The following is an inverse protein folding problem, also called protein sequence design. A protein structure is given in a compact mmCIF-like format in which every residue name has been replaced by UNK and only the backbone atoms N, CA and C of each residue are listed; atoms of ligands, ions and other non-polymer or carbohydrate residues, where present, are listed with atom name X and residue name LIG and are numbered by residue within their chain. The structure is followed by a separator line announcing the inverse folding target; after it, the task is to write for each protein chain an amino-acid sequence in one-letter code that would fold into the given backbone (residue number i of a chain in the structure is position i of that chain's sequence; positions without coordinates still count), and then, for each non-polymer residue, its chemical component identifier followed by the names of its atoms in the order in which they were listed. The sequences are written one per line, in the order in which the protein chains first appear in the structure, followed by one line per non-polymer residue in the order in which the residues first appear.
data_IF_596471477305
#
_entry.id   IF_596471477305
#
_cell.length_a   1.000
_cell.length_b   1.000
_cell.length_c   1.000
_cell.angle_alpha   90.00
_cell.angle_beta   90.00
_cell.angle_gamma   90.00
#
_symmetry.space_group_name_H-M   'P 1'
#
loop_
_entity.id
_entity.type
_entity.pdbx_description
1 polymer ?
#
# COMPACT_ATOMS: atom_id res chain seq x y z
N UNK A 1 55.47 47.00 19.35
CA UNK A 1 54.13 47.14 20.13
C UNK A 1 53.05 47.70 18.51
N UNK A 2 53.57 48.63 17.57
CA UNK A 2 52.81 49.27 17.03
C UNK A 2 52.76 48.34 15.74
N UNK A 3 53.62 47.37 15.59
CA UNK A 3 53.77 46.11 14.41
C UNK A 3 52.84 44.95 14.81
N UNK A 4 52.66 44.83 15.89
CA UNK A 4 51.75 43.63 16.42
C UNK A 4 50.53 44.31 16.25
N UNK A 5 49.93 45.52 16.21
CA UNK A 5 48.63 46.01 16.50
C UNK A 5 48.40 46.04 14.54
N UNK A 6 49.26 46.69 13.80
CA UNK A 6 49.27 46.55 12.47
C UNK A 6 48.98 45.59 11.92
N UNK A 7 49.20 44.88 12.16
CA UNK A 7 49.35 43.23 11.90
C UNK A 7 47.70 42.49 12.44
N UNK A 8 47.51 42.71 14.02
CA UNK A 8 46.43 42.20 14.16
C UNK A 8 44.71 42.93 13.99
N UNK A 9 45.12 44.23 13.95
CA UNK A 9 43.66 44.76 13.32
C UNK A 9 43.01 44.50 11.98
N UNK A 10 43.81 44.13 11.09
CA UNK A 10 43.51 43.66 9.65
C UNK A 10 43.00 42.36 9.49
N UNK A 11 43.79 41.38 10.43
CA UNK A 11 43.24 39.85 11.10
C UNK A 11 41.88 39.64 11.50
N UNK A 12 41.62 40.54 12.32
CA UNK A 12 40.31 40.64 13.37
C UNK A 12 39.46 41.09 12.35
N UNK A 13 39.96 42.38 11.43
CA UNK A 13 38.54 42.73 11.21
C UNK A 13 38.25 41.96 9.37
N UNK A 14 39.14 41.40 9.00
CA UNK A 14 38.84 40.28 7.65
C UNK A 14 38.27 39.12 8.35
N UNK A 15 38.32 38.39 9.53
CA UNK A 15 37.63 37.54 10.19
C UNK A 15 36.34 37.90 10.82
N UNK A 16 36.73 39.14 11.21
CA UNK A 16 34.56 40.03 11.37
C UNK A 16 33.61 40.26 10.29
N UNK A 17 34.18 40.62 8.85
CA UNK A 17 33.91 40.74 7.91
C UNK A 17 33.45 39.36 7.21
N UNK A 18 34.19 38.26 7.70
CA UNK A 18 34.33 36.98 6.95
C UNK A 18 33.14 36.51 7.68
N UNK A 19 32.96 36.40 9.03
CA UNK A 19 31.86 35.59 10.09
C UNK A 19 30.75 36.69 9.70
N UNK A 20 30.08 38.06 9.84
CA UNK A 20 29.41 38.91 9.65
C UNK A 20 28.96 39.09 8.44
N UNK A 21 29.26 38.59 7.21
CA UNK A 21 29.03 38.48 6.08
C UNK A 21 28.63 36.31 5.48
N UNK A 22 29.73 35.64 6.07
CA UNK A 22 29.79 34.84 5.91
C UNK A 22 28.46 33.44 6.79
N UNK A 23 28.60 34.23 8.04
CA UNK A 23 27.27 33.36 8.41
C UNK A 23 25.97 33.35 8.26
N UNK A 24 25.48 34.56 7.62
CA UNK A 24 24.40 34.72 7.17
C UNK A 24 24.08 34.51 5.88
N UNK A 25 24.69 34.20 5.05
CA UNK A 25 25.04 33.82 3.54
C UNK A 25 25.29 31.93 4.13
N UNK A 26 26.10 31.41 4.88
CA UNK A 26 25.42 30.14 5.07
C UNK A 26 24.42 29.94 5.41
N UNK A 27 24.07 30.30 6.65
CA UNK A 27 22.67 29.80 7.15
C UNK A 27 21.47 30.30 6.08
N UNK A 28 21.43 31.18 5.23
CA UNK A 28 20.62 31.87 4.13
C UNK A 28 20.74 30.42 2.94
N UNK A 29 22.04 29.92 2.86
CA UNK A 29 22.12 28.89 1.61
C UNK A 29 21.51 27.56 2.92
N UNK A 30 21.64 27.07 3.84
CA UNK A 30 21.19 25.59 4.65
C UNK A 30 20.19 26.08 4.91
N UNK A 31 19.07 26.93 4.58
CA UNK A 31 17.52 27.20 4.94
C UNK A 31 16.92 27.12 3.44
N UNK A 32 17.84 27.48 2.22
CA UNK A 32 17.33 26.86 1.43
C UNK A 32 17.31 25.45 0.76
N UNK A 33 18.50 25.04 1.33
CA UNK A 33 18.92 23.71 0.49
C UNK A 33 17.84 22.64 1.61
N UNK A 34 17.54 23.45 2.62
CA UNK A 34 16.60 22.51 3.72
C UNK A 34 15.08 22.49 3.52
N UNK A 35 14.65 23.77 2.66
CA UNK A 35 13.59 23.97 1.93
C UNK A 35 13.29 23.00 0.92
N UNK A 36 14.05 23.21 -0.09
CA UNK A 36 14.31 21.96 -1.44
C UNK A 36 13.81 20.95 -0.65
N UNK A 37 15.15 20.26 0.12
CA UNK A 37 15.45 18.81 0.75
C UNK A 37 13.34 18.26 0.82
N UNK A 38 12.88 19.11 2.34
CA UNK A 38 11.49 18.96 2.30
C UNK A 38 10.46 19.06 1.21
N UNK A 39 10.90 20.06 0.34
CA UNK A 39 9.49 20.33 -0.58
C UNK A 39 10.03 18.68 -1.76
N UNK A 40 11.03 18.41 -1.93
CA UNK A 40 11.20 17.17 -2.51
C UNK A 40 10.73 16.07 -1.89
N UNK A 41 11.23 16.14 -0.71
CA UNK A 41 10.76 14.46 -0.39
C UNK A 41 8.93 14.53 -0.30
N UNK A 42 8.10 15.68 0.21
CA UNK A 42 7.00 16.07 0.24
C UNK A 42 6.59 15.45 -1.02
N UNK A 43 7.36 15.76 -2.87
CA UNK A 43 6.81 15.10 -3.53
C UNK A 43 7.26 13.88 -3.37
N UNK A 44 7.90 13.78 -3.58
CA UNK A 44 8.29 11.83 -3.80
C UNK A 44 7.52 11.17 -3.02
N UNK A 45 7.40 11.77 -1.69
CA UNK A 45 6.36 10.93 -0.68
C UNK A 45 4.92 11.14 -1.67
N UNK A 46 4.23 11.66 -1.90
CA UNK A 46 2.59 11.95 -2.91
C UNK A 46 2.87 11.00 -3.91
N UNK A 47 4.21 10.78 -4.40
CA UNK A 47 4.34 10.27 -5.66
C UNK A 47 3.91 8.80 -5.14
N UNK A 48 4.76 8.52 -4.46
CA UNK A 48 4.92 7.26 -3.80
C UNK A 48 3.75 6.46 -3.28
N UNK A 49 2.97 7.02 -2.55
CA UNK A 49 1.53 7.16 -2.28
C UNK A 49 0.78 6.58 -3.20
N UNK A 50 0.56 7.94 -4.39
CA UNK A 50 -0.24 7.51 -5.94
C UNK A 50 0.07 6.51 -6.42
N UNK A 51 1.37 6.04 -6.45
CA UNK A 51 1.67 4.82 -7.61
C UNK A 51 1.18 3.43 -6.63
N UNK A 52 1.33 3.43 -4.97
CA UNK A 52 1.32 1.92 -4.26
C UNK A 52 -0.42 2.42 -4.21
N UNK A 53 -1.59 3.17 -4.37
CA UNK A 53 -2.87 3.30 -4.52
C UNK A 53 -3.38 2.61 -5.93
N UNK A 54 -2.32 3.52 -7.25
CA UNK A 54 -2.53 2.87 -8.18
C UNK A 54 -2.60 1.07 -8.26
N UNK A 55 -1.59 0.59 -8.00
CA UNK A 55 -1.25 -0.65 -8.18
C UNK A 55 -2.42 -1.82 -6.79
N UNK A 56 -2.80 -1.26 -5.91
CA UNK A 56 -3.94 -1.82 -5.06
C UNK A 56 -5.26 -1.83 -5.81
N UNK A 57 -5.26 -0.60 -6.55
CA UNK A 57 -6.82 -0.52 -7.35
C UNK A 57 -6.65 -1.15 -8.44
N UNK A 58 -5.87 -1.08 -8.55
CA UNK A 58 -5.68 -2.61 -10.32
C UNK A 58 -5.10 -4.12 -9.92
N UNK A 59 -5.27 -4.36 -8.79
CA UNK A 59 -5.12 -5.57 -7.88
C UNK A 59 -6.40 -6.24 -7.80
N UNK A 60 -7.34 -4.92 -6.97
CA UNK A 60 -8.89 -4.91 -7.09
C UNK A 60 -9.41 -5.18 -8.08
N UNK A 61 -9.25 -4.58 -8.91
CA UNK A 61 -9.87 -4.97 -10.83
C UNK A 61 -9.80 -6.22 -10.88
N UNK A 62 -8.20 -6.78 -10.82
CA UNK A 62 -7.90 -8.20 -11.22
C UNK A 62 -8.37 -8.96 -10.39
N UNK A 63 -8.31 -8.96 -8.91
CA UNK A 63 -9.12 -9.91 -8.06
C UNK A 63 -10.65 -9.96 -8.28
N UNK A 64 -11.83 -9.33 -8.55
CA UNK A 64 -12.72 -8.96 -8.83
C UNK A 64 -13.32 -10.17 -9.72
N UNK A 65 -12.37 -9.98 -11.15
CA UNK A 65 -12.49 -10.55 -12.24
C UNK A 65 -11.85 -12.03 -11.74
N UNK A 66 -11.33 -12.31 -11.29
CA UNK A 66 -11.00 -13.65 -10.78
C UNK A 66 -11.82 -14.54 -9.62
N UNK A 67 -12.41 -13.38 -8.53
CA UNK A 67 -13.62 -13.89 -8.06
C UNK A 67 -14.90 -14.11 -8.89
N UNK A 68 -15.30 -13.38 -9.18
CA UNK A 68 -16.06 -13.84 -10.27
C UNK A 68 -16.50 -14.94 -10.99
N UNK A 69 -15.22 -14.96 -11.62
CA UNK A 69 -15.05 -16.66 -12.35
C UNK A 69 -15.04 -17.53 -11.12
N UNK A 70 -14.82 -17.93 -10.23
CA UNK A 70 -14.73 -18.36 -8.88
C UNK A 70 -16.31 -18.63 -8.78
N UNK A 71 -16.84 -17.41 -8.34
CA UNK A 71 -18.21 -17.68 -8.35
C UNK A 71 -19.01 -18.33 -9.46
N UNK A 72 -18.67 -18.10 -10.56
CA UNK A 72 -19.41 -18.56 -11.62
C UNK A 72 -19.09 -20.24 -11.48
N UNK A 73 -18.27 -20.50 -11.54
CA UNK A 73 -17.54 -21.75 -11.59
C UNK A 73 -18.07 -23.05 -10.27
N UNK A 74 -18.45 -22.26 -9.35
CA UNK A 74 -19.02 -22.63 -7.62
C UNK A 74 -20.46 -22.53 -7.85
N UNK A 75 -21.29 -22.06 -8.82
CA UNK A 75 -22.41 -22.21 -9.31
C UNK A 75 -22.83 -24.07 -10.20
N UNK A 76 -21.70 -24.23 -11.01
CA UNK A 76 -21.73 -25.24 -11.39
C UNK A 76 -21.57 -26.47 -10.74
N UNK A 77 -20.78 -26.32 -9.57
CA UNK A 77 -20.10 -27.35 -8.47
C UNK A 77 -18.60 -27.59 -8.69
N UNK A 78 -18.13 -26.48 -9.21
CA UNK A 78 -16.60 -26.95 -9.72
C UNK A 78 -16.17 -25.69 -8.84
N UNK A 79 -14.57 -26.14 -9.15
CA UNK A 79 -14.32 -25.10 -7.81
C UNK A 79 -12.53 -24.72 -8.79
N UNK A 80 -11.72 -23.59 -8.94
CA UNK A 80 -10.70 -23.74 -9.45
C UNK A 80 -9.56 -23.67 -8.78
N UNK A 81 -8.83 -24.23 -10.37
CA UNK A 81 -7.32 -25.38 -9.85
C UNK A 81 -6.48 -23.59 -9.53
N UNK A 82 -5.88 -24.03 -8.41
CA UNK A 82 -5.14 -22.55 -8.09
C UNK A 82 -5.67 -21.46 -8.37
N UNK A 83 -6.46 -20.35 -8.07
CA UNK A 83 -7.01 -19.07 -8.40
C UNK A 83 -6.29 -18.13 -8.45
N UNK A 84 -5.84 -17.33 -9.15
CA UNK A 84 -3.99 -16.40 -9.59
C UNK A 84 -5.09 -15.02 -8.88
N UNK A 85 -5.29 -15.36 -7.54
CA UNK A 85 -5.27 -13.79 -6.48
C UNK A 85 -4.18 -13.80 -6.12
N UNK A 86 -4.13 -11.96 -6.70
CA UNK A 86 -3.14 -10.76 -5.91
C UNK A 86 -3.15 -10.77 -4.35
N UNK A 87 -2.73 -12.07 -3.98
CA UNK A 87 -3.13 -11.85 -1.98
C UNK A 87 -1.39 -11.17 -1.23
N UNK A 88 -0.40 -10.85 -2.46
CA UNK A 88 1.01 -10.45 -1.74
C UNK A 88 1.00 -8.83 -2.05
N UNK A 89 -0.06 -8.66 -3.02
CA UNK A 89 -0.11 -7.19 -3.09
C UNK A 89 0.09 -6.47 -2.15
N UNK A 90 -1.05 -6.35 -0.64
CA UNK A 90 -0.92 -6.03 0.81
C UNK A 90 0.14 -5.77 1.52
N UNK A 91 1.03 -7.36 1.29
CA UNK A 91 1.95 -7.56 2.07
C UNK A 91 3.25 -6.47 1.51
N UNK A 92 3.28 -6.08 0.36
CA UNK A 92 4.13 -5.32 -0.55
C UNK A 92 3.78 -3.63 -0.26
N UNK A 93 2.89 -3.48 -0.26
CA UNK A 93 2.53 -2.14 -0.04
C UNK A 93 1.69 -1.33 1.23
N UNK A 94 1.70 -2.30 2.19
CA UNK A 94 1.22 -2.07 3.42
C UNK A 94 2.23 -0.89 3.92
N UNK A 95 3.59 -1.31 3.97
CA UNK A 95 4.53 -0.42 4.38
C UNK A 95 4.10 1.04 4.44
N UNK A 96 4.05 1.04 3.10
CA UNK A 96 4.06 2.67 2.03
C UNK A 96 2.57 3.12 2.55
N UNK A 97 1.68 2.42 2.60
CA UNK A 97 0.37 2.90 3.13
C UNK A 97 0.16 3.51 4.44
N UNK A 98 0.63 2.54 4.97
CA UNK A 98 0.30 2.25 6.94
C UNK A 98 1.04 4.49 7.18
N UNK A 99 2.47 4.37 6.39
CA UNK A 99 2.89 5.68 6.71
C UNK A 99 2.41 6.72 6.43
N UNK A 100 1.85 6.89 4.93
CA UNK A 100 1.54 7.85 3.92
C UNK A 100 -0.11 8.27 4.23
N UNK A 101 -1.19 7.36 4.69
CA UNK A 101 -2.07 7.26 4.09
C UNK A 101 -2.88 7.51 5.80
N UNK A 102 -3.31 8.72 5.77
CA UNK A 102 -4.18 9.20 7.15
C UNK A 102 -5.51 8.84 7.15
N UNK A 103 -6.42 7.50 6.79
CA UNK A 103 -7.31 7.17 6.87
C UNK A 103 -7.09 5.66 7.55
N UNK A 104 -7.33 5.35 9.15
CA UNK A 104 -7.01 4.40 9.89
C UNK A 104 -8.09 3.22 9.07
N UNK A 105 -9.28 4.00 9.27
CA UNK A 105 -10.53 2.90 9.12
C UNK A 105 -10.36 1.88 7.59
N UNK A 106 -10.39 2.59 6.47
CA UNK A 106 -9.62 2.21 4.50
C UNK A 106 -8.24 1.14 5.56
N UNK A 107 -7.51 1.43 5.81
CA UNK A 107 -6.11 0.73 6.42
C UNK A 107 -6.41 -0.42 6.32
N UNK A 108 -7.60 -0.40 7.66
CA UNK A 108 -8.33 -1.72 8.73
C UNK A 108 -8.76 -2.52 7.48
N UNK A 109 -10.13 -1.91 6.76
CA UNK A 109 -10.82 -2.43 5.87
C UNK A 109 -10.27 -3.20 4.76
N UNK A 110 -9.25 -2.65 4.55
CA UNK A 110 -8.35 -3.01 2.95
C UNK A 110 -7.54 -3.98 3.51
N UNK A 111 -7.12 -4.24 5.06
CA UNK A 111 -5.81 -5.70 5.13
C UNK A 111 -6.72 -6.10 5.92
N UNK A 112 -8.11 -6.08 6.57
CA UNK A 112 -8.84 -7.50 6.25
C UNK A 112 -9.58 -8.00 5.01
N UNK A 113 -9.95 -7.32 3.90
CA UNK A 113 -9.85 -7.78 2.28
C UNK A 113 -8.88 -8.65 2.21
N UNK A 114 -7.35 -8.49 2.21
CA UNK A 114 -6.60 -9.31 1.89
C UNK A 114 -6.17 -10.46 2.56
N UNK A 115 -6.82 -10.38 4.03
CA UNK A 115 -6.71 -11.27 5.07
C UNK A 115 -7.59 -12.36 4.07
N UNK A 116 -9.03 -11.89 3.95
CA UNK A 116 -10.13 -12.76 3.28
C UNK A 116 -10.11 -13.36 2.07
N UNK A 117 -9.32 -13.04 1.08
CA UNK A 117 -8.65 -13.56 -0.03
C UNK A 117 -8.01 -14.70 0.08
N UNK A 118 -7.16 -14.16 0.83
CA UNK A 118 -6.08 -15.87 1.60
C UNK A 118 -6.62 -16.62 1.77
N UNK A 119 -7.68 -16.67 2.97
CA UNK A 119 -8.53 -17.27 3.86
C UNK A 119 -9.42 -18.07 2.53
N UNK A 120 -10.11 -17.50 1.25
CA UNK A 120 -10.74 -17.79 0.42
C UNK A 120 -9.95 -18.72 -0.87
N UNK A 121 -8.28 -18.57 -0.56
CA UNK A 121 -7.87 -19.53 -1.29
C UNK A 121 -7.24 -20.26 -1.23
N UNK A 122 -6.98 -20.68 0.33
CA UNK A 122 -7.43 -21.59 1.40
C UNK A 122 -8.24 -22.57 0.79
N UNK A 123 -9.46 -22.47 0.94
CA UNK A 123 -10.41 -22.70 0.97
C UNK A 123 -10.81 -23.11 -0.51
N UNK A 124 -10.76 -22.65 -1.39
CA UNK A 124 -10.57 -23.20 -2.94
C UNK A 124 -9.81 -24.25 -2.98
N UNK A 125 -8.42 -24.11 -2.63
CA UNK A 125 -7.30 -25.11 -2.76
C UNK A 125 -7.89 -26.70 -1.83
N UNK A 126 -8.54 -26.62 -0.51
CA UNK A 126 -9.52 -27.35 0.29
C UNK A 126 -10.35 -28.31 -0.37
N UNK A 127 -11.30 -27.19 -0.92
CA UNK A 127 -12.52 -28.12 -1.89
C UNK A 127 -12.18 -28.57 -3.27
N UNK A 128 -10.87 -27.71 -3.91
CA UNK A 128 -10.30 -28.61 -4.51
C UNK A 128 -9.62 -29.81 -4.32
N UNK A 129 -9.02 -30.18 -3.25
CA UNK A 129 -8.40 -31.22 -2.71
C UNK A 129 -9.41 -32.39 -2.68
N UNK A 130 -10.51 -32.01 -1.76
CA UNK A 130 -11.50 -33.10 -1.67
C UNK A 130 -11.73 -33.82 -3.09
N UNK A 131 -12.53 -32.76 -4.30
CA UNK A 131 -13.00 -32.88 -5.60
C UNK A 131 -12.17 -33.95 -6.43
N UNK A 132 -10.82 -33.53 -5.81
CA UNK A 132 -9.97 -34.66 -6.82
C UNK A 132 -9.50 -36.03 -5.94
N UNK A 133 -10.01 -36.09 -4.78
CA UNK A 133 -9.40 -37.03 -3.81
C UNK A 133 -8.52 -37.17 -3.13
N UNK A 134 -7.66 -36.01 -3.26
CA UNK A 134 -6.09 -35.54 -2.75
C UNK A 134 -6.48 -35.28 -0.93
N UNK A 135 -7.86 -35.08 -0.29
CA UNK A 135 -8.41 -34.89 0.89
C UNK A 135 -9.28 -35.75 1.21
N UNK A 136 -9.90 -36.73 2.15
CA UNK A 136 -10.76 -36.98 2.67
C UNK A 136 -11.98 -35.93 2.56
N UNK A 137 -13.31 -36.45 2.48
CA UNK A 137 -14.36 -35.85 2.08
C UNK A 137 -14.65 -35.85 3.86
N UNK A 138 -15.19 -34.56 4.09
CA UNK A 138 -15.83 -33.87 5.26
C UNK A 138 -16.65 -35.02 5.82
N UNK A 139 -16.87 -34.92 7.68
CA UNK A 139 -17.63 -36.05 8.46
C UNK A 139 -18.67 -35.35 8.85
N UNK A 140 -19.56 -35.65 8.69
CA UNK A 140 -20.83 -34.89 9.10
C UNK A 140 -21.16 -34.60 10.35
N UNK A 141 -21.72 -32.94 10.25
CA UNK A 141 -22.68 -32.57 9.66
C UNK A 141 -22.41 -31.81 8.47
N UNK A 142 -21.29 -31.34 8.23
CA UNK A 142 -20.50 -30.88 7.21
C UNK A 142 -20.74 -32.00 5.72
N UNK A 143 -21.19 -30.99 4.50
CA UNK A 143 -21.17 -31.64 3.30
C UNK A 143 -20.28 -30.87 2.32
N UNK A 144 -19.48 -31.59 1.18
CA UNK A 144 -18.85 -31.03 0.07
C UNK A 144 -19.69 -29.41 -0.54
N UNK A 145 -20.84 -29.90 -0.48
CA UNK A 145 -21.68 -28.63 -0.87
C UNK A 145 -22.13 -27.61 -0.33
N UNK A 146 -21.67 -27.82 1.26
CA UNK A 146 -21.61 -26.53 2.11
C UNK A 146 -20.34 -25.78 2.07
N UNK A 147 -19.51 -26.39 1.76
CA UNK A 147 -18.21 -25.83 1.75
C UNK A 147 -18.14 -25.53 -0.24
N UNK A 148 -18.81 -25.72 -0.81
CA UNK A 148 -19.13 -25.09 -2.29
C UNK A 148 -19.84 -23.80 -2.01
N UNK A 149 -20.86 -23.52 -1.58
CA UNK A 149 -22.15 -22.49 -0.74
C UNK A 149 -21.07 -21.74 -0.38
N UNK A 150 -20.00 -22.10 0.28
CA UNK A 150 -19.52 -20.99 1.36
C UNK A 150 -18.23 -20.36 0.12
N UNK A 151 -17.71 -21.11 -0.65
CA UNK A 151 -16.71 -20.59 -1.78
C UNK A 151 -17.62 -19.55 -2.26
N UNK A 152 -18.95 -20.30 -2.63
CA UNK A 152 -19.51 -19.34 -3.73
C UNK A 152 -20.09 -17.76 -3.25
N UNK A 153 -20.58 -18.05 -1.82
CA UNK A 153 -20.94 -16.81 -1.03
C UNK A 153 -19.30 -15.72 -1.03
N UNK A 154 -18.66 -16.52 -0.79
CA UNK A 154 -17.50 -15.26 -0.17
C UNK A 154 -16.90 -14.86 -1.32
N UNK A 155 -16.70 -15.69 -2.54
CA UNK A 155 -16.25 -15.36 -3.95
C UNK A 155 -16.94 -13.89 -4.01
N UNK A 156 -18.28 -13.75 -4.37
CA UNK A 156 -19.07 -12.85 -4.23
C UNK A 156 -19.21 -11.55 -3.62
N UNK A 157 -19.05 -12.08 -2.39
CA UNK A 157 -18.85 -10.38 -0.96
C UNK A 157 -17.38 -10.17 -1.02
N UNK A 158 -16.68 -10.94 -1.48
CA UNK A 158 -15.20 -10.26 -1.79
C UNK A 158 -15.32 -9.63 -3.09
N UNK A 159 -16.02 -9.82 -3.77
CA UNK A 159 -15.83 -9.41 -5.20
C UNK A 159 -16.77 -7.87 -5.06
N UNK A 160 -17.69 -7.60 -4.43
CA UNK A 160 -18.23 -6.41 -3.72
C UNK A 160 -17.74 -5.65 -2.75
N UNK A 161 -17.15 -6.13 -2.28
CA UNK A 161 -15.85 -5.84 -1.26
C UNK A 161 -14.74 -4.88 -2.07
N UNK A 162 -13.88 -5.54 -2.77
CA UNK A 162 -13.07 -5.12 -3.21
C UNK A 162 -13.08 -3.99 -4.53
N UNK A 163 -14.62 -3.94 -4.78
CA UNK A 163 -15.34 -2.68 -5.26
C UNK A 163 -15.19 -1.87 -4.57
N UNK A 164 -15.74 -1.56 -3.74
CA UNK A 164 -15.96 -0.72 -2.76
C UNK A 164 -14.52 -0.20 -2.46
N UNK A 165 -13.20 -0.76 -2.18
CA UNK A 165 -12.06 -0.27 -1.67
C UNK A 165 -11.83 0.45 -3.04
N UNK A 166 -11.65 -0.10 -4.43
CA UNK A 166 -11.19 0.40 -5.51
C UNK A 166 -11.76 1.88 -5.58
N UNK A 167 -12.98 1.92 -5.41
CA UNK A 167 -13.90 3.03 -5.35
C UNK A 167 -12.87 4.35 -4.29
N UNK A 168 -13.17 3.90 -3.05
CA UNK A 168 -12.92 4.33 -2.27
C UNK A 168 -11.15 5.09 -2.12
N UNK A 169 -10.01 4.29 -3.05
CA UNK A 169 -8.67 4.47 -3.02
C UNK A 169 -8.56 5.32 -4.68
N UNK A 170 -9.79 5.11 -5.48
CA UNK A 170 -9.62 6.28 -6.40
C UNK A 170 -10.10 7.54 -6.00
N UNK A 171 -11.37 7.67 -5.05
CA UNK A 171 -11.60 8.94 -4.38
C UNK A 171 -10.53 9.88 -4.11
N UNK A 172 -9.86 9.18 -3.18
CA UNK A 172 -8.90 9.65 -2.15
C UNK A 172 -7.50 10.09 -3.23
N UNK A 173 -7.30 9.37 -4.59
CA UNK A 173 -6.78 9.78 -5.76
C UNK A 173 -6.98 11.06 -6.22
N UNK A 174 -8.04 11.22 -6.38
CA UNK A 174 -9.21 11.85 -6.81
C UNK A 174 -8.92 13.27 -6.14
N UNK A 175 -8.99 13.49 -4.68
CA UNK A 175 -8.94 14.55 -3.30
C UNK A 175 -7.54 15.04 -3.49
N UNK A 176 -6.86 14.09 -3.68
CA UNK A 176 -5.00 14.54 -3.60
C UNK A 176 -4.59 14.98 -4.72
N UNK A 177 -5.35 15.42 -5.64
CA UNK A 177 -4.69 15.72 -6.95
C UNK A 177 -5.31 17.48 -7.36
N UNK A 178 -5.93 18.01 -6.49
CA UNK A 178 -6.40 19.36 -6.09
C UNK A 178 -5.83 20.40 -5.09
#
# INVERSE_FOLDING_TARGET
MAEFLDAFWPNLAATAIGVVLGLPVALYLNRQFTIKAMETEVTESKKLLSDAITTLVESCVYNIKVLNNMNQLSLDGQVMRNPDLRTTTWGTLSVILVHHLRDPGLLEVTSHHWLRLNRLEELNSQVFAMQTGQAPLPQEPITLADYICELHRSASDLAAHAHEISERLQHLQGQGAS
#
